data_IF_826884798412
#
_entry.id   IF_826884798412
#
_cell.length_a   1.000
_cell.length_b   1.000
_cell.length_c   1.000
_cell.angle_alpha   90.00
_cell.angle_beta   90.00
_cell.angle_gamma   90.00
#
_symmetry.space_group_name_H-M   'P 1'
#
loop_
_entity.id
_entity.type
_entity.pdbx_description
1 polymer ?
#
# COMPACT_ATOMS: atom_id res chain seq x y z
N UNK A 1 1.93 6.75 14.88
CA UNK A 1 1.25 6.91 14.34
C UNK A 1 0.33 6.47 13.01
N UNK A 2 -0.75 5.10 14.25
CA UNK A 2 -1.32 4.43 13.10
C UNK A 2 -2.42 3.98 13.32
N UNK A 3 -3.00 4.11 15.18
CA UNK A 3 -4.42 3.84 15.65
C UNK A 3 -5.83 4.46 14.68
N UNK A 4 -5.36 6.27 14.50
CA UNK A 4 -6.50 6.87 13.84
C UNK A 4 -7.00 6.39 12.53
N UNK A 5 -6.53 5.74 11.34
CA UNK A 5 -6.64 5.25 10.06
C UNK A 5 -7.44 4.02 10.26
N UNK A 6 -7.80 3.23 11.77
CA UNK A 6 -8.67 2.23 11.16
C UNK A 6 -9.80 2.87 11.81
N UNK A 7 -10.08 4.11 12.48
CA UNK A 7 -11.34 5.11 12.54
C UNK A 7 -11.77 5.42 11.31
N UNK A 8 -11.18 5.79 10.55
CA UNK A 8 -11.55 6.18 8.82
C UNK A 8 -12.64 4.69 8.80
N UNK A 9 -13.70 4.23 9.03
CA UNK A 9 -14.21 3.56 8.37
C UNK A 9 -15.34 3.54 7.39
N UNK A 10 -15.22 4.60 7.10
CA UNK A 10 -15.70 5.02 5.34
C UNK A 10 -14.52 5.24 4.47
N UNK A 11 -13.07 4.91 4.81
CA UNK A 11 -12.05 5.09 3.60
C UNK A 11 -12.31 3.68 3.03
N UNK A 12 -12.03 3.97 1.45
CA UNK A 12 -12.08 2.76 0.30
C UNK A 12 -11.12 2.65 -0.50
N UNK A 13 -10.43 4.04 -0.57
CA UNK A 13 -9.57 4.59 -1.55
C UNK A 13 -8.53 5.25 -0.51
N UNK A 14 -7.17 4.77 -1.20
CA UNK A 14 -5.90 5.35 -0.13
C UNK A 14 -4.71 5.13 -2.19
N UNK A 15 -4.49 6.76 -2.12
CA UNK A 15 -3.38 7.05 -3.20
C UNK A 15 -2.38 7.39 -2.33
N UNK A 16 -1.01 6.76 -2.82
CA UNK A 16 0.05 7.58 -2.60
C UNK A 16 1.24 7.66 -3.43
N UNK A 17 0.90 7.71 -4.82
CA UNK A 17 1.71 7.61 -5.94
C UNK A 17 2.16 8.81 -6.15
N UNK A 18 3.52 8.80 -6.85
CA UNK A 18 4.61 9.99 -6.71
C UNK A 18 5.29 9.96 -5.83
N UNK A 19 4.85 9.73 -4.42
CA UNK A 19 5.88 9.67 -3.37
C UNK A 19 6.74 8.57 -3.40
N UNK A 20 8.53 9.30 -3.22
CA UNK A 20 9.43 8.21 -2.84
C UNK A 20 9.20 7.75 -1.66
N UNK A 21 9.20 6.51 -1.16
CA UNK A 21 9.00 5.64 -0.01
C UNK A 21 10.60 4.41 -0.08
N UNK A 22 11.44 5.44 0.91
CA UNK A 22 12.73 5.39 0.87
C UNK A 22 12.64 4.01 1.97
N UNK A 23 11.76 3.36 2.75
CA UNK A 23 11.64 1.83 3.68
C UNK A 23 10.16 1.52 2.85
N UNK A 24 10.02 0.84 1.83
CA UNK A 24 8.41 0.69 1.68
C UNK A 24 7.81 -0.56 3.24
N UNK A 25 8.82 -0.75 3.60
CA UNK A 25 8.18 -1.69 5.18
C UNK A 25 7.64 -0.70 6.21
N UNK A 26 7.98 0.30 6.23
CA UNK A 26 6.80 1.40 6.91
C UNK A 26 5.49 1.89 6.02
N UNK A 27 5.90 1.99 4.93
CA UNK A 27 3.85 1.99 4.71
C UNK A 27 3.35 1.07 4.53
N UNK A 28 4.41 -0.07 4.51
CA UNK A 28 2.95 -0.99 4.72
C UNK A 28 2.61 -1.71 5.73
N UNK A 29 3.40 -1.44 6.76
CA UNK A 29 3.04 -1.26 8.04
C UNK A 29 1.80 -0.64 8.87
N UNK A 30 1.53 0.63 8.38
CA UNK A 30 0.84 1.69 8.42
C UNK A 30 -0.52 1.32 7.46
N UNK A 31 -0.12 0.74 5.95
CA UNK A 31 -1.38 0.12 4.64
C UNK A 31 -2.30 -1.14 5.18
N UNK A 32 -1.42 -1.87 6.17
CA UNK A 32 -1.80 -3.08 6.91
C UNK A 32 -3.14 -2.99 7.51
N UNK A 33 -3.09 -1.59 8.36
CA UNK A 33 -4.39 -1.47 9.22
C UNK A 33 -5.17 -0.55 8.74
N UNK A 34 -5.05 -0.08 7.48
CA UNK A 34 -6.81 -0.10 6.91
C UNK A 34 -7.45 -0.88 6.03
N UNK A 35 -7.92 -2.08 7.14
CA UNK A 35 -9.08 -2.98 6.94
C UNK A 35 -9.88 -2.79 5.57
N UNK A 36 -10.57 -1.67 5.62
CA UNK A 36 -11.88 -1.43 4.62
C UNK A 36 -11.22 -0.94 3.41
N UNK A 37 -9.94 -0.80 2.71
CA UNK A 37 -9.57 -0.30 1.54
C UNK A 37 -9.86 -1.48 0.63
N UNK A 38 -10.30 -0.44 -0.91
CA UNK A 38 -11.30 -1.45 -1.72
C UNK A 38 -9.90 -1.08 -3.36
N UNK A 39 -9.10 -0.21 -3.08
CA UNK A 39 -8.38 0.24 -4.25
C UNK A 39 -7.33 1.06 -3.67
N UNK A 40 -5.87 0.47 -4.02
CA UNK A 40 -4.75 0.53 -3.20
C UNK A 40 -3.77 1.29 -4.28
N UNK A 41 -3.14 2.81 -4.88
CA UNK A 41 -2.16 3.64 -5.46
C UNK A 41 -1.04 3.59 -5.33
N UNK A 42 -0.15 3.36 -4.86
CA UNK A 42 1.45 2.92 -4.93
C UNK A 42 2.32 2.96 -5.94
N UNK A 43 1.55 3.74 -7.69
CA UNK A 43 2.18 4.05 -8.54
C UNK A 43 3.38 4.79 -8.09
N UNK A 44 5.05 4.89 -9.12
CA UNK A 44 5.60 5.88 -8.97
C UNK A 44 6.38 5.81 -7.76
N UNK A 45 6.19 4.93 -6.76
CA UNK A 45 6.75 4.76 -5.23
C UNK A 45 8.36 4.47 -5.36
N UNK A 46 9.32 4.04 -6.52
CA UNK A 46 9.92 3.48 -6.36
C UNK A 46 10.39 1.99 -5.62
N UNK A 47 9.27 1.64 -5.29
CA UNK A 47 9.56 -0.21 -4.83
C UNK A 47 10.12 -0.80 -5.92
N UNK A 48 10.68 -1.79 -5.10
CA UNK A 48 11.82 -2.96 -5.55
C UNK A 48 11.36 -4.27 -5.90
N UNK A 49 10.44 -4.20 -5.06
CA UNK A 49 9.40 -5.96 -4.58
C UNK A 49 7.79 -5.41 -4.10
N UNK A 50 6.85 -6.65 -4.44
CA UNK A 50 5.66 -6.44 -4.58
C UNK A 50 5.96 -6.46 -2.79
N UNK A 51 4.90 -5.85 -1.83
CA UNK A 51 5.23 -6.45 -0.30
C UNK A 51 4.67 -7.29 0.42
N UNK A 52 5.09 -8.13 0.92
CA UNK A 52 4.61 -9.27 1.44
C UNK A 52 2.70 -9.23 2.25
N UNK A 53 3.10 -8.17 2.98
CA UNK A 53 1.80 -7.63 3.69
C UNK A 53 0.73 -6.75 2.98
N UNK A 54 0.79 -6.97 1.76
CA UNK A 54 -0.69 -6.51 0.77
C UNK A 54 -1.52 -7.85 0.83
N UNK A 55 -1.03 -8.83 1.70
CA UNK A 55 -1.45 -10.25 1.64
C UNK A 55 -2.62 -10.00 3.40
N UNK A 56 -2.28 -8.95 4.12
CA UNK A 56 -3.74 -8.54 4.54
C UNK A 56 -4.69 -7.38 4.54
N UNK A 57 -4.53 -6.74 3.20
CA UNK A 57 -5.81 -6.45 2.75
C UNK A 57 -6.77 -6.99 1.91
N UNK A 58 -7.73 -7.53 2.73
CA UNK A 58 -8.79 -8.25 2.79
C UNK A 58 -9.93 -7.92 1.71
N UNK A 59 -9.63 -7.05 1.32
CA UNK A 59 -10.81 -6.28 0.95
C UNK A 59 -10.49 -5.39 -0.28
N UNK A 60 -9.34 -5.53 -0.56
CA UNK A 60 -8.99 -4.94 -1.38
C UNK A 60 -8.93 -5.70 -3.06
N UNK A 61 -9.64 -4.81 -4.26
CA UNK A 61 -10.15 -5.10 -5.69
C UNK A 61 -8.90 -4.49 -6.50
N UNK A 62 -8.56 -3.57 -6.18
CA UNK A 62 -7.87 -2.83 -7.07
C UNK A 62 -6.27 -2.19 -6.38
N UNK A 63 -5.20 -2.52 -7.44
CA UNK A 63 -3.72 -2.51 -6.30
C UNK A 63 -3.49 -1.79 -7.27
N UNK A 64 -2.60 -0.68 -7.76
CA UNK A 64 -1.83 0.20 -8.63
C UNK A 64 -0.39 -0.27 -8.51
N UNK A 65 0.68 -0.55 -8.88
CA UNK A 65 1.99 -0.34 -8.98
C UNK A 65 2.87 -0.04 -9.95
N UNK A 66 2.18 0.63 -10.97
CA UNK A 66 2.83 1.14 -12.11
C UNK A 66 3.39 1.89 -11.73
N UNK A 67 4.71 2.06 -12.95
CA UNK A 67 6.21 2.78 -12.45
C UNK A 67 6.74 2.80 -11.42
N UNK A 68 6.61 1.58 -10.98
CA UNK A 68 7.88 1.27 -10.15
C UNK A 68 8.84 0.42 -10.86
N UNK A 69 10.18 0.34 -9.45
CA UNK A 69 11.31 -1.05 -10.17
C UNK A 69 11.03 -2.44 -9.55
N UNK A 70 10.09 -2.53 -9.83
CA UNK A 70 9.82 -3.65 -9.40
C UNK A 70 10.31 -5.14 -9.86
N UNK A 71 11.27 -6.13 -9.00
CA UNK A 71 11.58 -7.09 -10.31
C UNK A 71 11.42 -8.35 -8.65
N UNK A 72 11.75 -9.72 -9.52
CA UNK A 72 11.34 -10.85 -8.90
C UNK A 72 12.99 -11.41 -8.47
N UNK A 73 13.51 -11.47 -7.57
CA UNK A 73 14.74 -12.08 -7.13
C UNK A 73 14.25 -13.78 -6.67
N UNK A 74 14.72 -14.82 -7.40
CA UNK A 74 14.44 -16.16 -7.47
C UNK A 74 15.40 -16.41 -6.19
#
# INVERSE_FOLDING_TARGET
MPDEINNLAALRSFRFSGNQVPNPSHLLQMIRQMKHITSLDLSGCNLNYIPSEVRFLKNLRELNLSNNNLHFTY
#
